data_IF_275496383604
#
_entry.id   IF_275496383604
#
_cell.length_a   1.000
_cell.length_b   1.000
_cell.length_c   1.000
_cell.angle_alpha   90.00
_cell.angle_beta   90.00
_cell.angle_gamma   90.00
#
_symmetry.space_group_name_H-M   'P 1'
#
loop_
_entity.id
_entity.type
_entity.pdbx_description
1 polymer ?
#
# COMPACT_ATOMS: atom_id res chain seq x y z
N UNK A 1 -60.79 10.89 8.36
CA UNK A 1 -59.81 11.74 6.75
C UNK A 1 -58.44 11.43 7.68
N UNK A 2 -58.19 12.17 8.56
CA UNK A 2 -57.21 12.76 9.05
C UNK A 2 -56.30 11.91 10.18
N UNK A 3 -56.67 11.02 10.74
CA UNK A 3 -56.03 9.82 11.64
C UNK A 3 -55.53 8.31 10.58
N UNK A 4 -56.19 8.33 9.51
CA UNK A 4 -55.58 7.40 8.48
C UNK A 4 -54.58 8.08 7.71
N UNK A 5 -54.15 9.26 7.19
CA UNK A 5 -52.99 10.02 7.04
C UNK A 5 -51.80 10.40 7.52
N UNK A 6 -51.98 10.08 8.99
CA UNK A 6 -51.07 10.28 10.00
C UNK A 6 -50.35 8.81 10.46
N UNK A 7 -51.24 7.80 10.33
CA UNK A 7 -50.87 6.41 10.19
C UNK A 7 -49.94 6.32 9.26
N UNK A 8 -49.88 6.75 7.74
CA UNK A 8 -49.56 6.26 6.47
C UNK A 8 -48.14 7.37 6.82
N UNK A 9 -48.06 8.41 7.47
CA UNK A 9 -46.81 9.26 7.70
C UNK A 9 -46.00 8.78 9.02
N UNK A 10 -46.10 8.03 9.93
CA UNK A 10 -45.75 7.17 11.06
C UNK A 10 -45.24 5.94 10.24
N UNK A 11 -45.90 4.91 9.28
CA UNK A 11 -45.54 4.22 8.60
C UNK A 11 -43.98 4.50 8.02
N UNK A 12 -43.90 5.29 7.17
CA UNK A 12 -43.32 5.98 6.28
C UNK A 12 -41.69 6.74 7.19
N UNK A 13 -41.79 6.78 8.33
CA UNK A 13 -40.22 7.23 9.01
C UNK A 13 -40.32 6.28 9.92
N UNK A 14 -40.91 5.62 10.39
CA UNK A 14 -41.02 4.10 10.63
C UNK A 14 -39.96 3.55 9.72
N UNK A 15 -40.31 3.26 8.46
CA UNK A 15 -39.11 2.46 7.59
C UNK A 15 -37.75 3.00 7.12
N UNK A 16 -37.80 4.55 7.43
CA UNK A 16 -36.76 5.16 7.19
C UNK A 16 -35.60 5.08 8.13
N UNK A 17 -36.03 4.58 9.51
CA UNK A 17 -35.51 4.37 10.65
C UNK A 17 -34.36 3.12 10.47
N UNK A 18 -35.03 1.92 9.66
CA UNK A 18 -34.65 0.81 9.77
C UNK A 18 -33.53 0.80 9.19
N UNK A 19 -33.55 1.63 7.96
CA UNK A 19 -32.10 1.37 6.94
C UNK A 19 -31.26 2.14 7.30
N UNK A 20 -30.86 3.00 8.35
CA UNK A 20 -30.11 3.75 9.46
C UNK A 20 -29.25 3.40 10.18
N UNK A 21 -30.16 1.88 10.51
CA UNK A 21 -29.38 1.04 11.64
C UNK A 21 -28.39 -0.48 10.89
N UNK A 22 -28.66 -0.25 9.51
CA UNK A 22 -27.44 -1.41 8.91
C UNK A 22 -25.88 -0.78 8.92
N UNK A 23 -26.12 -1.13 10.49
CA UNK A 23 -24.50 -0.89 11.03
C UNK A 23 -23.55 -2.21 10.27
N UNK A 24 -23.14 -1.60 8.84
CA UNK A 24 -21.82 -2.07 8.31
C UNK A 24 -20.82 -2.86 8.50
N UNK A 25 -21.55 -3.92 8.92
CA UNK A 25 -20.42 -4.52 9.70
C UNK A 25 -19.54 -5.14 8.73
N UNK A 26 -18.23 -4.87 9.26
CA UNK A 26 -16.69 -5.51 8.32
C UNK A 26 -17.29 -6.98 7.88
N UNK A 27 -17.65 -7.64 6.86
CA UNK A 27 -17.38 -8.84 6.44
C UNK A 27 -15.72 -9.23 6.49
N UNK A 28 -15.57 -10.09 7.17
CA UNK A 28 -14.17 -10.96 7.74
C UNK A 28 -13.72 -11.62 6.29
N UNK A 29 -14.77 -12.09 5.37
CA UNK A 29 -14.53 -12.67 4.25
C UNK A 29 -13.92 -12.07 3.05
N UNK A 30 -14.16 -10.48 3.34
CA UNK A 30 -13.38 -9.90 2.01
C UNK A 30 -12.12 -8.85 2.33
N UNK A 31 -11.97 -9.01 3.86
CA UNK A 31 -11.04 -8.68 4.68
C UNK A 31 -9.27 -9.65 4.42
N UNK A 32 -8.24 -8.87 4.10
CA UNK A 32 -7.21 -9.16 3.12
C UNK A 32 -5.68 -8.77 3.70
N UNK A 33 -5.07 -9.62 4.01
CA UNK A 33 -3.80 -9.21 4.39
C UNK A 33 -2.67 -9.67 3.24
N UNK A 34 -1.35 -8.36 3.44
CA UNK A 34 -0.42 -8.66 2.68
C UNK A 34 0.99 -8.13 3.79
N UNK A 35 1.49 -9.04 3.64
CA UNK A 35 2.98 -8.89 4.57
C UNK A 35 4.42 -9.41 3.76
N UNK A 36 4.95 -8.11 4.34
CA UNK A 36 6.05 -8.35 3.92
C UNK A 36 7.11 -8.63 5.12
N UNK A 37 7.73 -10.32 4.89
CA UNK A 37 8.66 -10.27 6.40
C UNK A 37 9.86 -11.40 5.93
N UNK A 38 10.37 -11.55 7.17
CA UNK A 38 11.61 -12.71 6.86
C UNK A 38 11.13 -13.66 7.51
N UNK A 39 11.48 -14.91 7.39
CA UNK A 39 11.39 -16.56 7.35
C UNK A 39 11.91 -16.82 8.76
N UNK A 40 13.20 -15.98 9.02
CA UNK A 40 13.66 -15.99 10.45
C UNK A 40 12.93 -14.72 11.90
N UNK A 41 12.12 -14.34 11.22
CA UNK A 41 11.47 -13.25 12.37
C UNK A 41 10.40 -13.67 13.51
N UNK A 42 10.51 -13.67 14.62
CA UNK A 42 9.74 -14.55 15.61
C UNK A 42 8.02 -13.86 15.40
N UNK A 43 8.54 -11.88 14.60
CA UNK A 43 7.13 -11.52 15.05
C UNK A 43 6.50 -11.72 13.29
N UNK A 44 7.35 -12.09 12.68
CA UNK A 44 6.50 -12.39 11.29
C UNK A 44 5.55 -13.95 11.68
N UNK A 45 6.51 -14.61 12.29
CA UNK A 45 5.87 -15.91 12.36
C UNK A 45 4.85 -16.23 13.29
N UNK A 46 4.50 -15.20 14.38
CA UNK A 46 3.56 -15.14 15.05
C UNK A 46 1.89 -14.62 14.14
N UNK A 47 2.55 -12.86 13.70
CA UNK A 47 1.54 -12.76 12.35
C UNK A 47 0.82 -13.58 10.94
N UNK A 48 1.37 -14.65 10.72
CA UNK A 48 1.25 -15.66 9.95
C UNK A 48 0.33 -16.71 10.60
N UNK A 49 0.38 -16.75 11.51
CA UNK A 49 -0.18 -17.83 12.58
C UNK A 49 -1.58 -17.39 13.48
N UNK A 50 -1.36 -16.03 13.39
CA UNK A 50 -2.78 -15.37 14.03
C UNK A 50 -3.68 -14.62 13.17
N UNK A 51 -3.18 -14.23 11.85
CA UNK A 51 -3.73 -13.81 11.03
C UNK A 51 -4.97 -15.19 10.32
N UNK A 52 -4.29 -16.23 9.73
CA UNK A 52 -5.24 -16.68 9.26
C UNK A 52 -6.66 -17.88 10.11
N UNK A 53 -5.77 -17.65 11.54
CA UNK A 53 -6.60 -18.49 12.82
C UNK A 53 -8.07 -17.41 12.63
N UNK A 54 -7.89 -16.02 12.39
CA UNK A 54 -8.93 -15.01 12.97
C UNK A 54 -10.28 -15.06 11.60
N UNK A 55 -9.38 -14.66 10.62
CA UNK A 55 -9.83 -14.49 8.94
C UNK A 55 -9.25 -15.42 7.92
N UNK A 56 -9.48 -16.54 8.02
CA UNK A 56 -9.22 -17.82 7.27
C UNK A 56 -7.76 -18.05 7.08
N UNK A 57 -7.98 -19.61 6.26
CA UNK A 57 -6.18 -19.61 5.73
C UNK A 57 -5.90 -18.94 4.54
N UNK A 58 -6.77 -18.48 3.44
CA UNK A 58 -6.33 -17.34 2.29
C UNK A 58 -6.49 -16.51 2.67
N UNK A 59 -6.63 -15.77 3.84
CA UNK A 59 -6.38 -14.18 3.92
C UNK A 59 -5.09 -13.62 4.00
N UNK A 60 -4.38 -14.41 4.04
CA UNK A 60 -2.65 -13.82 3.77
C UNK A 60 -1.91 -13.99 2.53
N UNK A 61 -1.82 -12.69 1.61
CA UNK A 61 -0.46 -13.05 1.17
C UNK A 61 1.00 -12.63 1.80
N UNK A 62 2.04 -13.60 1.65
CA UNK A 62 3.32 -13.27 2.34
C UNK A 62 4.41 -13.88 1.20
N UNK A 63 5.17 -11.85 1.66
CA UNK A 63 6.27 -11.70 0.25
C UNK A 63 7.34 -12.06 1.37
N UNK A 64 8.45 -13.18 1.15
CA UNK A 64 9.56 -13.44 1.80
C UNK A 64 10.18 -12.39 1.20
N UNK A 65 11.49 -11.91 2.48
CA UNK A 65 12.11 -11.21 1.73
C UNK A 65 13.45 -12.09 1.87
N UNK A 66 14.35 -12.81 2.43
CA UNK A 66 15.43 -13.58 2.33
C UNK A 66 15.46 -14.12 0.83
N UNK A 67 16.35 -14.36 0.09
CA UNK A 67 16.67 -15.00 -0.97
C UNK A 67 15.98 -14.56 -2.02
N UNK A 68 15.01 -13.02 -1.78
CA UNK A 68 14.02 -12.63 -3.31
C UNK A 68 14.11 -11.47 -3.28
N UNK A 69 14.97 -10.91 -4.06
CA UNK A 69 15.37 -10.11 -4.83
C UNK A 69 14.37 -8.87 -5.14
N UNK A 70 13.38 -9.57 -5.96
CA UNK A 70 11.76 -9.10 -6.31
C UNK A 70 11.45 -8.43 -4.71
N UNK A 71 11.21 -8.90 -3.70
CA UNK A 71 10.64 -8.99 -2.48
C UNK A 71 11.38 -7.49 -2.26
N UNK A 72 12.52 -7.65 -1.76
CA UNK A 72 13.78 -6.86 -1.49
C UNK A 72 13.49 -5.59 -2.24
N UNK A 73 13.10 -5.61 -3.73
CA UNK A 73 13.41 -3.85 -3.72
C UNK A 73 12.24 -3.46 -3.77
N UNK A 74 10.49 -3.95 -4.00
CA UNK A 74 9.50 -3.99 -3.60
C UNK A 74 9.04 -2.96 -2.31
N UNK A 75 9.90 -4.14 -0.95
CA UNK A 75 9.98 -3.55 0.34
C UNK A 75 11.19 -1.91 0.62
N UNK A 76 12.00 -1.97 -0.51
CA UNK A 76 12.36 -0.71 -0.76
C UNK A 76 12.02 0.75 -0.97
N UNK A 77 10.88 0.55 -2.12
CA UNK A 77 10.15 1.42 -2.19
C UNK A 77 9.03 1.43 -1.03
N UNK A 78 8.33 0.78 -0.31
CA UNK A 78 7.82 0.41 0.76
C UNK A 78 8.15 1.76 2.15
N UNK A 79 9.26 1.16 2.02
CA UNK A 79 10.22 2.25 2.89
C UNK A 79 10.22 3.93 2.65
N UNK A 80 10.71 3.77 1.12
CA UNK A 80 10.78 5.32 0.53
C UNK A 80 9.24 5.98 0.76
N UNK A 81 8.24 5.07 0.48
CA UNK A 81 6.82 5.58 0.39
C UNK A 81 6.44 6.08 2.27
N UNK A 82 6.90 5.46 3.12
CA UNK A 82 6.37 5.32 4.42
C UNK A 82 7.11 5.28 5.96
N UNK A 83 8.60 5.05 5.39
CA UNK A 83 9.29 5.42 6.39
C UNK A 83 9.48 4.07 7.30
N UNK A 84 8.92 2.57 6.77
CA UNK A 84 8.77 1.30 7.23
C UNK A 84 9.89 0.53 6.64
N UNK A 85 10.80 0.32 8.14
CA UNK A 85 12.00 0.22 7.75
C UNK A 85 12.16 -1.58 8.25
N UNK A 86 11.54 -2.20 9.80
CA UNK A 86 11.15 -3.08 10.05
C UNK A 86 10.19 -4.09 9.77
N UNK A 87 10.43 -5.59 10.09
CA UNK A 87 9.57 -6.46 9.80
C UNK A 87 8.53 -7.04 10.79
N UNK A 88 7.48 -7.73 10.69
CA UNK A 88 6.44 -7.37 8.80
C UNK A 88 6.08 -5.86 9.28
N UNK A 89 5.89 -6.37 7.45
CA UNK A 89 5.18 -4.53 7.59
C UNK A 89 3.68 -5.44 6.82
N UNK A 90 2.80 -5.00 7.49
CA UNK A 90 1.40 -5.46 7.02
C UNK A 90 0.71 -4.91 6.58
N UNK A 91 0.37 -4.50 5.28
CA UNK A 91 -1.41 -3.96 4.51
C UNK A 91 -2.16 -4.60 4.82
N UNK A 92 -3.42 -4.19 5.25
CA UNK A 92 -4.81 -4.43 5.55
C UNK A 92 -5.51 -3.70 4.07
N UNK A 93 -5.87 -4.97 3.39
CA UNK A 93 -7.35 -4.75 2.43
C UNK A 93 -8.77 -4.79 2.57
N UNK A 94 -9.59 -4.18 2.47
CA UNK A 94 -10.72 -4.70 2.39
C UNK A 94 -11.92 -4.66 1.38
N UNK A 95 -12.22 -5.78 0.25
CA UNK A 95 -12.62 -5.06 -0.96
C UNK A 95 -11.35 -4.79 -2.20
N UNK A 96 -10.47 -5.64 -2.15
CA UNK A 96 -9.29 -5.00 -2.67
C UNK A 96 -8.82 -3.78 -2.38
N UNK A 97 -9.45 -3.03 -1.48
CA UNK A 97 -8.81 -1.79 -1.39
C UNK A 97 -7.74 -1.28 -0.02
N UNK A 98 -6.86 -0.99 0.05
CA UNK A 98 -5.67 -0.60 1.04
C UNK A 98 -6.49 0.08 2.14
N UNK A 99 -6.73 -0.41 3.26
CA UNK A 99 -7.24 0.70 4.31
C UNK A 99 -6.39 1.21 5.43
N UNK A 100 -4.76 -0.24 5.78
CA UNK A 100 -3.95 0.54 6.82
C UNK A 100 -2.87 -0.19 6.21
N UNK A 101 -1.51 0.16 6.81
CA UNK A 101 -0.59 -0.27 6.48
C UNK A 101 0.02 -0.64 8.16
N UNK A 102 0.47 -1.39 8.64
CA UNK A 102 1.51 -1.56 10.11
C UNK A 102 2.53 -1.96 9.84
N UNK A 103 3.86 -1.40 10.62
CA UNK A 103 4.70 -1.33 11.29
C UNK A 103 4.91 -2.89 12.67
N UNK A 104 5.17 -4.16 12.08
CA UNK A 104 5.62 -4.75 13.76
C UNK A 104 4.22 -5.68 13.26
N UNK A 105 4.04 -6.05 15.13
CA UNK A 105 3.28 -7.16 15.49
C UNK A 105 1.63 -6.11 15.79
N UNK A 106 0.52 -6.82 15.65
CA UNK A 106 -0.62 -5.96 16.28
C UNK A 106 -1.94 -6.68 16.72
N UNK A 107 -2.71 -6.15 17.03
CA UNK A 107 -4.06 -6.94 18.07
C UNK A 107 -4.69 -7.10 16.30
N UNK A 108 -4.96 -8.30 16.22
CA UNK A 108 -5.50 -9.12 14.80
C UNK A 108 -6.97 -8.78 15.03
N UNK A 109 -7.65 -8.61 15.90
CA UNK A 109 -9.05 -8.28 16.39
C UNK A 109 -9.21 -6.85 15.61
N UNK A 110 -8.67 -6.50 16.14
CA UNK A 110 -8.35 -4.88 15.47
C UNK A 110 -8.57 -4.39 14.76
N UNK A 111 -8.32 -5.04 13.81
CA UNK A 111 -8.50 -5.21 12.12
C UNK A 111 -9.94 -4.39 11.31
N UNK A 112 -10.90 -4.77 12.09
CA UNK A 112 -12.29 -4.70 11.54
C UNK A 112 -12.67 -2.65 12.10
N UNK A 113 -12.10 -2.41 13.57
CA UNK A 113 -12.20 -1.49 14.02
C UNK A 113 -10.80 -0.45 12.56
N UNK A 114 -9.80 -0.68 12.30
CA UNK A 114 -8.88 -0.46 11.59
C UNK A 114 -9.76 0.05 10.25
N UNK A 115 -10.46 -0.44 9.80
CA UNK A 115 -11.34 -0.66 8.42
C UNK A 115 -11.99 0.60 8.82
N UNK A 116 -12.67 0.65 9.82
CA UNK A 116 -13.70 1.75 10.02
C UNK A 116 -13.42 2.76 10.01
N UNK A 117 -12.30 2.96 10.52
CA UNK A 117 -11.91 4.55 11.15
C UNK A 117 -10.94 4.88 9.84
N UNK A 118 -10.64 4.13 8.75
CA UNK A 118 -9.75 4.59 7.65
C UNK A 118 -11.22 4.59 7.09
N UNK A 119 -11.75 4.10 6.79
CA UNK A 119 -13.51 4.83 5.93
C UNK A 119 -14.22 5.63 6.69
N UNK A 120 -14.10 6.39 8.08
CA UNK A 120 -14.68 7.42 8.07
C UNK A 120 -13.43 8.68 8.37
N UNK A 121 -12.92 8.52 7.88
CA UNK A 121 -11.49 9.49 8.01
C UNK A 121 -11.21 9.71 6.00
N UNK A 122 -11.49 9.02 5.41
CA UNK A 122 -11.49 8.90 4.08
C UNK A 122 -9.81 8.80 3.66
N UNK A 123 -8.92 8.12 4.23
CA UNK A 123 -7.69 7.67 3.99
C UNK A 123 -6.96 6.40 4.41
N UNK A 124 -5.95 6.61 4.16
CA UNK A 124 -5.11 5.04 4.78
C UNK A 124 -4.51 5.19 6.07
N UNK A 125 -4.54 4.65 7.27
CA UNK A 125 -3.72 4.66 8.54
C UNK A 125 -2.47 3.56 8.20
N UNK A 126 -1.38 4.59 8.56
CA UNK A 126 -0.51 4.36 8.43
C UNK A 126 0.57 3.91 10.05
N UNK A 127 0.86 3.42 10.61
CA UNK A 127 1.96 2.96 12.00
C UNK A 127 2.70 2.77 11.16
N UNK A 128 3.72 3.60 11.88
CA UNK A 128 4.99 3.32 11.82
C UNK A 128 5.90 4.03 12.76
N UNK A 129 7.31 3.33 13.35
CA UNK A 129 8.08 3.84 14.29
C UNK A 129 7.22 4.73 16.01
N UNK A 130 5.97 3.50 15.80
CA UNK A 130 5.15 3.95 17.14
C UNK A 130 4.17 4.33 16.83
N UNK A 131 3.96 5.30 15.97
CA UNK A 131 2.57 6.85 15.55
C UNK A 131 1.88 5.81 14.60
N UNK A 132 0.54 6.96 14.75
CA UNK A 132 -0.81 6.45 13.64
C UNK A 132 -0.53 7.69 12.69
N UNK A 133 -0.84 7.74 11.40
CA UNK A 133 -1.04 8.81 10.43
C UNK A 133 -2.19 8.62 9.64
N UNK A 134 -3.09 9.74 9.27
CA UNK A 134 -3.92 9.32 8.27
C UNK A 134 -3.13 9.64 6.96
N UNK A 135 -2.97 8.97 5.83
CA UNK A 135 -2.59 9.02 4.72
C UNK A 135 -3.95 9.64 3.95
N UNK A 136 -3.86 10.93 3.19
CA UNK A 136 -4.84 11.28 2.33
C UNK A 136 -4.33 11.42 0.92
N UNK A 137 -3.31 11.32 0.48
CA UNK A 137 -2.56 12.01 -0.82
C UNK A 137 -3.18 10.07 -2.00
N UNK A 138 -4.09 10.66 -3.05
CA UNK A 138 -4.28 9.65 -3.49
C UNK A 138 -3.27 8.95 -4.00
N UNK A 139 -2.22 9.80 -4.84
CA UNK A 139 -1.42 9.04 -5.89
C UNK A 139 -0.39 8.16 -4.93
N UNK A 140 -0.53 8.88 -3.73
CA UNK A 140 0.90 7.52 -2.44
C UNK A 140 -0.27 6.37 -2.21
N UNK A 141 -1.48 6.76 -2.08
CA UNK A 141 -2.11 5.51 -1.46
C UNK A 141 -2.02 4.51 -2.55
N UNK A 142 -2.73 5.14 -4.32
CA UNK A 142 -2.54 4.02 -5.01
C UNK A 142 -1.01 3.50 -5.67
N UNK A 143 -0.17 4.10 -5.06
CA UNK A 143 1.70 3.63 -4.60
C UNK A 143 1.76 2.46 -4.21
N UNK A 144 1.15 2.55 -2.92
CA UNK A 144 1.31 1.61 -1.69
C UNK A 144 0.38 0.26 -2.20
N UNK A 145 -1.18 0.40 -2.91
CA UNK A 145 -1.99 -0.62 -3.72
C UNK A 145 -1.25 -1.48 -4.59
N UNK A 146 -0.01 -0.64 -5.82
CA UNK A 146 0.54 -1.66 -6.21
C UNK A 146 1.71 -2.25 -5.45
N UNK A 147 2.44 -2.05 -4.42
CA UNK A 147 3.33 -2.44 -3.94
C UNK A 147 2.42 -3.77 -2.99
N UNK A 148 1.45 -3.28 -2.16
CA UNK A 148 1.06 -4.70 -1.62
C UNK A 148 -0.21 -5.52 -2.44
N UNK A 149 -1.20 -4.76 -2.95
CA UNK A 149 -2.14 -5.73 -3.11
C UNK A 149 -1.72 -6.06 -4.98
N UNK A 150 -0.62 -5.60 -6.01
CA UNK A 150 -0.72 -5.80 -6.83
C UNK A 150 0.76 -6.25 -7.34
N UNK A 151 1.31 -6.44 -6.00
CA UNK A 151 2.99 -6.95 -5.97
C UNK A 151 3.73 -6.24 -7.51
N UNK A 152 3.54 -4.89 -7.83
CA UNK A 152 4.44 -4.49 -8.66
C UNK A 152 5.12 -2.97 -8.48
N UNK A 153 6.37 -3.18 -8.44
CA UNK A 153 7.15 -1.12 -8.63
C UNK A 153 5.96 -0.27 -8.69
N UNK A 154 6.15 0.60 -8.32
CA UNK A 154 4.99 1.76 -8.27
C UNK A 154 6.35 2.82 -9.06
N UNK A 155 7.34 2.89 -8.78
CA UNK A 155 8.02 4.03 -9.64
C UNK A 155 8.20 3.79 -10.63
N UNK A 156 8.43 2.79 -11.37
CA UNK A 156 8.78 2.74 -12.48
C UNK A 156 7.68 3.33 -14.20
N UNK A 157 6.66 3.20 -13.22
CA UNK A 157 5.58 3.35 -14.52
C UNK A 157 5.33 5.04 -14.70
N UNK A 158 5.84 6.02 -14.02
CA UNK A 158 6.13 7.44 -14.02
C UNK A 158 6.72 8.04 -14.79
N UNK A 159 7.63 7.27 -15.71
CA UNK A 159 8.66 7.47 -16.41
C UNK A 159 8.08 7.40 -18.04
N UNK A 160 7.20 6.87 -18.35
CA UNK A 160 6.61 6.46 -19.80
C UNK A 160 5.57 6.99 -20.48
N UNK A 161 5.53 8.30 -20.04
CA UNK A 161 5.14 9.50 -20.88
C UNK A 161 5.89 10.85 -20.87
N UNK A 162 7.08 10.78 -21.96
CA UNK A 162 7.34 11.51 -22.79
C UNK A 162 7.89 10.92 -23.66
N UNK A 163 7.59 11.25 -24.99
CA UNK A 163 7.97 11.62 -26.38
C UNK A 163 8.84 10.43 -27.07
N UNK A 164 8.23 9.61 -27.84
CA UNK A 164 8.79 8.65 -28.96
C UNK A 164 8.58 10.57 -29.98
N UNK A 165 9.61 10.67 -30.06
CA UNK A 165 10.48 11.25 -31.31
C UNK A 165 10.49 9.99 -32.82
N UNK A 166 10.19 10.55 -33.83
CA UNK A 166 10.26 9.53 -35.07
C UNK A 166 11.92 9.17 -35.04
N UNK A 167 12.43 8.10 -35.18
CA UNK A 167 13.85 8.04 -35.82
C UNK A 167 13.63 7.63 -37.29
N UNK A 168 13.89 8.96 -38.10
CA UNK A 168 14.08 8.73 -39.37
C UNK A 168 14.85 7.87 -39.57
N UNK A 169 14.86 7.07 -41.07
CA UNK A 169 16.05 6.00 -41.56
C UNK A 169 17.38 6.28 -41.68
N UNK A 170 18.33 5.98 -41.49
CA UNK A 170 19.54 5.54 -42.66
C UNK A 170 20.51 6.48 -42.24
N UNK A 171 21.48 5.62 -42.29
CA UNK A 171 23.02 6.01 -43.06
C UNK A 171 24.07 5.06 -41.73
N UNK A 172 24.72 4.09 -42.96
CA UNK A 172 25.77 2.80 -42.98
C UNK A 172 27.13 3.58 -42.79
N UNK A 173 28.13 3.55 -41.83
CA UNK A 173 29.11 3.71 -41.90
C UNK A 173 30.29 3.96 -40.89
N UNK A 174 31.17 3.70 -40.73
CA UNK A 174 32.51 3.12 -39.23
C UNK A 174 33.60 4.37 -39.13
N UNK A 175 33.52 5.15 -38.39
CA UNK A 175 34.80 5.61 -38.19
C UNK A 175 34.31 7.34 -37.81
N UNK A 176 34.30 8.01 -36.27
CA UNK A 176 35.29 8.44 -35.84
C UNK A 176 35.86 9.19 -34.45
N UNK A 177 36.81 9.20 -34.42
CA UNK A 177 37.36 8.99 -32.80
C UNK A 177 37.03 10.10 -32.27
N UNK A 178 36.62 10.65 -31.02
CA UNK A 178 37.30 11.19 -30.42
C UNK A 178 37.39 11.08 -28.27
N UNK A 179 39.22 11.07 -28.20
CA UNK A 179 39.51 11.11 -27.25
C UNK A 179 39.21 12.33 -26.91
N UNK A 180 38.40 12.87 -25.93
CA UNK A 180 38.70 13.79 -25.03
C UNK A 180 39.71 13.86 -24.10
N UNK A 181 41.06 14.83 -24.47
CA UNK A 181 42.10 15.11 -24.03
C UNK A 181 41.80 15.37 -22.41
N UNK A 182 42.99 14.78 -22.02
CA UNK A 182 43.63 14.77 -20.55
C UNK A 182 43.79 16.41 -20.01
N UNK A 183 43.49 16.55 -19.19
CA UNK A 183 43.33 18.28 -18.54
C UNK A 183 44.76 17.96 -17.70
N UNK A 184 46.21 18.11 -17.17
CA UNK A 184 46.88 18.34 -16.34
C UNK A 184 46.87 19.56 -15.73
N UNK A 185 46.08 19.27 -14.23
CA UNK A 185 46.11 19.89 -13.24
C UNK A 185 47.71 19.53 -12.27
N UNK A 186 48.86 20.38 -12.95
CA UNK A 186 49.76 20.70 -12.17
C UNK A 186 50.38 22.02 -11.69
N UNK A 187 50.35 21.78 -10.78
CA UNK A 187 51.05 22.99 -9.99
C UNK A 187 50.34 24.44 -9.87
N UNK A 188 49.93 24.32 -8.27
CA UNK A 188 50.37 25.60 -7.57
C UNK A 188 49.75 25.10 -6.17
N UNK A 189 50.87 24.56 -5.43
CA UNK A 189 51.05 24.79 -4.15
C UNK A 189 52.65 24.88 -3.83
N UNK A 190 53.11 25.66 -3.28
CA UNK A 190 53.45 26.67 -2.40
C UNK A 190 54.89 27.66 -2.00
N UNK A 191 55.03 28.48 -1.03
CA UNK A 191 55.99 28.87 -0.73
C UNK A 191 56.80 27.29 -0.19
#
# INVERSE_FOLDING_TARGET
MRKAALFIVFLFLASAVSLVLADTQIDKSKVHFYMYGTKTCPHCKKMKEEIPKQFGEQSLTYYELIDNEENGALFSEVYQLTGISGVPAIGIAYDNKLYAIIEGEFNVSATTEIIKTAQENNGLILFVGGKAYILKNETHIEMLEKLFIEHKSALNETQTSSTQSPSKEGICGPGLIFAFALVPLLFKRRR
#
